data_IF_292252553149
#
_entry.id   IF_292252553149
#
_cell.length_a   1.000
_cell.length_b   1.000
_cell.length_c   1.000
_cell.angle_alpha   90.00
_cell.angle_beta   90.00
_cell.angle_gamma   90.00
#
_symmetry.space_group_name_H-M   'P 1'
#
loop_
_entity.id
_entity.type
_entity.pdbx_description
1 polymer ?
#
# COMPACT_ATOMS: atom_id res chain seq x y z
N UNK A 1 14.97 10.93 -16.55
CA UNK A 1 15.19 10.28 -15.60
C UNK A 1 13.77 8.85 -16.27
N UNK A 2 12.67 9.04 -16.22
CA UNK A 2 12.19 7.43 -16.09
C UNK A 2 12.53 6.68 -17.67
N UNK A 3 13.10 7.64 -18.74
CA UNK A 3 13.98 7.11 -20.13
C UNK A 3 15.01 6.53 -19.52
N UNK A 4 16.06 6.51 -18.88
CA UNK A 4 17.10 6.10 -18.27
C UNK A 4 16.83 4.61 -17.45
N UNK A 5 15.52 4.65 -16.51
CA UNK A 5 15.39 3.73 -15.89
C UNK A 5 14.39 2.79 -16.82
N UNK A 6 13.94 3.19 -17.70
CA UNK A 6 13.13 1.86 -18.42
C UNK A 6 13.80 1.72 -19.70
N UNK A 7 14.80 1.89 -19.39
CA UNK A 7 15.88 1.47 -21.17
C UNK A 7 15.63 -0.18 -21.21
N UNK A 8 15.45 -0.70 -22.38
CA UNK A 8 15.43 -1.62 -22.33
C UNK A 8 16.60 -3.07 -22.32
N UNK A 9 17.75 -1.96 -22.72
CA UNK A 9 19.16 -2.79 -22.40
C UNK A 9 19.53 -2.40 -20.87
N UNK A 10 19.87 -3.47 -20.76
CA UNK A 10 20.28 -3.76 -18.97
C UNK A 10 21.30 -3.06 -18.77
N UNK A 11 22.31 -3.36 -19.78
CA UNK A 11 23.94 -2.68 -19.91
C UNK A 11 23.68 -1.26 -19.77
N UNK A 12 22.71 -0.44 -20.69
CA UNK A 12 22.50 0.94 -20.49
C UNK A 12 21.43 1.64 -19.78
N UNK A 13 20.94 0.87 -19.07
CA UNK A 13 20.04 1.46 -18.00
C UNK A 13 20.49 2.11 -17.09
N UNK A 14 20.72 3.32 -16.46
CA UNK A 14 21.28 3.85 -15.65
C UNK A 14 21.32 3.33 -14.16
N UNK A 15 22.57 3.23 -13.51
CA UNK A 15 22.88 2.77 -12.44
C UNK A 15 21.74 3.77 -11.09
N UNK A 16 22.03 3.37 -9.72
CA UNK A 16 21.26 3.71 -8.37
C UNK A 16 22.21 4.88 -8.20
N UNK A 17 23.07 5.14 -8.64
CA UNK A 17 24.51 6.30 -8.08
C UNK A 17 23.90 7.21 -9.09
N UNK A 18 23.49 7.08 -10.59
CA UNK A 18 23.02 8.29 -11.47
C UNK A 18 21.86 8.51 -11.29
N UNK A 19 20.77 7.97 -10.48
CA UNK A 19 19.28 8.04 -10.19
C UNK A 19 19.51 9.09 -9.05
N UNK A 20 20.09 8.71 -8.13
CA UNK A 20 20.63 9.60 -6.98
C UNK A 20 20.96 11.02 -6.79
N UNK A 21 22.13 11.27 -8.26
CA UNK A 21 22.61 12.58 -8.92
C UNK A 21 21.56 13.56 -9.58
N UNK A 22 20.45 12.62 -10.16
CA UNK A 22 20.02 13.22 -10.83
C UNK A 22 18.89 14.47 -10.75
N UNK A 23 18.90 15.90 -11.47
CA UNK A 23 18.24 17.19 -10.81
C UNK A 23 16.84 16.76 -10.50
N UNK A 24 15.78 16.21 -10.88
CA UNK A 24 14.74 15.73 -11.03
C UNK A 24 14.37 14.68 -9.38
N UNK A 25 15.45 14.57 -8.71
CA UNK A 25 15.33 13.54 -7.92
C UNK A 25 15.76 14.61 -6.70
N UNK A 26 17.19 15.47 -7.03
CA UNK A 26 17.10 16.41 -5.96
C UNK A 26 16.62 17.87 -6.31
N UNK A 27 15.73 17.75 -6.77
CA UNK A 27 14.51 19.13 -6.91
C UNK A 27 14.36 19.80 -5.51
N UNK A 28 14.05 21.12 -5.42
CA UNK A 28 13.63 21.50 -4.18
C UNK A 28 11.98 21.82 -4.14
N UNK A 29 11.07 21.21 -3.26
CA UNK A 29 10.15 20.95 -2.73
C UNK A 29 9.72 21.78 -2.02
N UNK A 30 8.90 22.38 -2.31
CA UNK A 30 7.63 23.76 -1.07
C UNK A 30 6.87 22.36 -0.26
N UNK A 31 6.66 21.69 0.28
CA UNK A 31 5.64 21.20 1.24
C UNK A 31 4.69 21.73 1.43
N UNK A 32 4.51 22.90 2.29
CA UNK A 32 3.57 23.41 2.78
C UNK A 32 2.36 23.74 1.10
N UNK A 33 2.91 23.79 -0.19
CA UNK A 33 1.82 23.64 -1.41
C UNK A 33 1.19 22.58 -1.12
N UNK A 34 1.30 21.38 -0.60
CA UNK A 34 0.32 20.01 -0.66
C UNK A 34 -0.34 19.85 0.57
N UNK A 35 -1.93 19.32 0.30
CA UNK A 35 -2.24 18.95 1.50
C UNK A 35 -2.42 17.92 1.53
N UNK A 36 -2.66 16.69 2.54
CA UNK A 36 -3.32 15.29 2.31
C UNK A 36 -4.03 14.63 1.40
N UNK A 37 -5.25 15.58 1.73
CA UNK A 37 -7.04 15.20 1.26
C UNK A 37 -6.73 15.87 0.12
N UNK A 38 -6.50 17.08 -0.81
CA UNK A 38 -6.03 17.40 -1.38
C UNK A 38 -5.26 16.55 -2.85
N UNK A 39 -4.47 15.62 -2.21
CA UNK A 39 -3.41 15.01 -2.84
C UNK A 39 -3.18 13.75 -2.92
N UNK A 40 -4.28 13.06 -2.14
CA UNK A 40 -4.58 11.56 -1.83
C UNK A 40 -6.27 11.93 -1.44
N UNK A 41 -6.82 11.18 -2.31
CA UNK A 41 -8.41 11.26 -2.64
C UNK A 41 -8.75 9.38 -2.89
N UNK A 42 -8.81 9.63 -1.62
CA UNK A 42 -9.25 8.05 -1.03
C UNK A 42 -10.69 7.47 -1.23
N UNK A 43 -11.49 6.60 -1.88
CA UNK A 43 -12.81 6.33 -1.88
C UNK A 43 -12.95 5.83 -0.40
N UNK A 44 -14.79 6.18 -0.14
CA UNK A 44 -15.44 5.77 1.01
C UNK A 44 -14.93 4.45 1.83
N UNK A 45 -14.62 3.52 0.75
CA UNK A 45 -14.41 2.01 0.85
C UNK A 45 -12.94 1.91 1.37
N UNK A 46 -11.94 2.62 0.94
CA UNK A 46 -10.62 2.78 0.97
C UNK A 46 -10.30 3.58 3.01
N UNK A 47 -11.19 4.69 2.91
CA UNK A 47 -11.04 5.32 3.96
C UNK A 47 -11.54 4.18 4.88
N UNK A 48 -12.98 3.35 4.83
CA UNK A 48 -13.36 2.75 5.89
C UNK A 48 -13.69 1.13 5.26
N UNK A 49 -12.69 0.54 5.50
CA UNK A 49 -12.75 -0.89 4.72
C UNK A 49 -14.00 -2.09 5.46
N UNK A 50 -14.76 -2.62 4.44
CA UNK A 50 -15.55 -3.13 4.88
C UNK A 50 -14.57 -4.42 6.06
N UNK A 51 -15.41 -4.35 7.10
CA UNK A 51 -14.92 -5.64 7.85
C UNK A 51 -15.32 -6.85 7.63
N UNK A 52 -14.64 -8.02 7.26
CA UNK A 52 -15.06 -9.31 6.62
C UNK A 52 -15.09 -9.94 8.52
N UNK A 53 -16.46 -9.99 8.57
CA UNK A 53 -17.21 -10.85 10.05
C UNK A 53 -16.94 -11.86 9.01
N UNK A 54 -16.23 -12.88 9.44
CA UNK A 54 -16.03 -13.96 8.12
C UNK A 54 -15.53 -15.28 8.91
N UNK A 55 -14.41 -15.06 9.53
CA UNK A 55 -13.48 -16.42 9.74
C UNK A 55 -13.03 -16.59 11.39
N UNK A 56 -13.75 -15.38 12.56
CA UNK A 56 -13.40 -15.69 13.64
C UNK A 56 -14.65 -15.60 14.04
N UNK A 57 -16.15 -15.66 14.17
CA UNK A 57 -16.82 -15.73 14.68
C UNK A 57 -17.28 -17.10 14.92
N UNK A 58 -17.37 -18.05 13.65
CA UNK A 58 -17.92 -19.31 13.10
C UNK A 58 -16.60 -20.11 14.19
N UNK A 59 -16.06 -19.73 15.05
CA UNK A 59 -15.26 -20.93 15.37
C UNK A 59 -15.47 -21.02 17.19
N UNK A 60 -16.31 -20.05 17.43
CA UNK A 60 -16.68 -19.38 18.79
C UNK A 60 -18.05 -20.39 18.90
N UNK A 61 -18.74 -20.51 17.52
CA UNK A 61 -20.51 -20.84 18.01
C UNK A 61 -20.04 -22.46 17.77
N UNK A 62 -18.96 -22.92 17.10
CA UNK A 62 -18.59 -24.27 17.05
C UNK A 62 -18.34 -25.58 18.63
N UNK A 63 -17.44 -24.20 19.50
CA UNK A 63 -17.38 -24.34 20.94
C UNK A 63 -18.14 -24.90 21.90
N UNK A 64 -19.43 -24.08 21.61
CA UNK A 64 -20.12 -24.10 22.57
C UNK A 64 -21.13 -25.21 22.66
N UNK A 65 -21.45 -25.76 21.09
CA UNK A 65 -22.02 -27.27 20.79
C UNK A 65 -21.75 -28.37 21.60
N UNK A 66 -20.15 -28.54 21.20
CA UNK A 66 -19.72 -29.95 21.61
C UNK A 66 -19.86 -30.40 23.09
N UNK A 67 -20.24 -29.36 23.79
CA UNK A 67 -20.07 -30.11 25.61
C UNK A 67 -21.55 -30.14 26.17
N UNK A 68 -22.59 -30.01 25.29
CA UNK A 68 -23.85 -30.66 25.92
C UNK A 68 -24.48 -31.87 25.96
N UNK A 69 -24.13 -33.08 24.76
CA UNK A 69 -24.51 -33.73 25.17
C UNK A 69 -23.48 -35.49 25.26
N UNK A 70 -23.50 -35.71 26.68
CA UNK A 70 -22.50 -36.52 27.45
C UNK A 70 -23.65 -36.41 28.71
N UNK A 71 -24.61 -36.67 28.94
CA UNK A 71 -25.25 -37.18 30.46
C UNK A 71 -26.32 -38.04 30.42
#
# INVERSE_FOLDING_TARGET
LIHHLLEPNPVKRCTLVEVVLHPWVNQSVNLDNYKFPEVVNASADEINPPKYIGFFEEQNLVLDSTYSDSS
#
